data_IF_804384549449
#
_entry.id   IF_804384549449
#
_cell.length_a   1.000
_cell.length_b   1.000
_cell.length_c   1.000
_cell.angle_alpha   90.00
_cell.angle_beta   90.00
_cell.angle_gamma   90.00
#
_symmetry.space_group_name_H-M   'P 1'
#
loop_
_entity.id
_entity.type
_entity.pdbx_description
1 polymer ?
#
# COMPACT_ATOMS: atom_id res chain seq x y z
N UNK A 1 -6.97 -21.68 -0.40
CA UNK A 1 -5.91 -20.79 0.15
C UNK A 1 -7.26 -19.50 0.83
N UNK A 2 -7.26 -19.26 1.91
CA UNK A 2 -8.69 -18.08 2.11
C UNK A 2 -8.24 -16.35 2.30
N UNK A 3 -8.43 -16.36 1.47
CA UNK A 3 -8.53 -14.68 1.21
C UNK A 3 -9.55 -14.47 2.51
N UNK A 4 -8.42 -13.56 3.40
CA UNK A 4 -9.52 -12.72 4.74
C UNK A 4 -8.73 -11.75 5.20
N UNK A 5 -9.04 -10.39 4.60
CA UNK A 5 -9.58 -9.44 5.78
C UNK A 5 -8.13 -8.41 5.40
N UNK A 6 -8.52 -7.72 4.42
CA UNK A 6 -8.15 -6.14 4.20
C UNK A 6 -9.36 -5.18 3.91
N UNK A 7 -9.82 -4.46 4.85
CA UNK A 7 -11.23 -3.64 4.56
C UNK A 7 -10.65 -2.45 4.86
N UNK A 8 -10.15 -1.33 4.69
CA UNK A 8 -9.77 0.14 4.60
C UNK A 8 -8.91 0.60 4.07
N UNK A 9 -9.16 1.11 3.05
CA UNK A 9 -8.15 2.49 2.68
C UNK A 9 -8.09 3.84 3.63
N UNK A 10 -7.07 4.11 3.97
CA UNK A 10 -6.36 5.42 4.52
C UNK A 10 -7.61 6.25 4.76
N UNK A 11 -7.98 7.04 5.41
CA UNK A 11 -8.33 8.15 5.62
C UNK A 11 -7.68 9.48 5.41
N UNK A 12 -8.16 10.51 4.35
CA UNK A 12 -7.29 11.48 4.14
C UNK A 12 -6.96 12.36 5.21
N UNK A 13 -5.73 13.28 6.02
CA UNK A 13 -6.33 13.71 7.75
C UNK A 13 -6.93 14.86 6.69
N UNK A 14 -7.30 15.69 7.77
CA UNK A 14 -7.84 17.31 6.98
C UNK A 14 -6.56 17.88 7.89
N UNK A 15 -6.04 18.98 6.63
CA UNK A 15 -4.89 19.68 6.65
C UNK A 15 -5.32 21.22 8.00
N UNK A 16 -5.42 20.70 9.30
CA UNK A 16 -5.29 21.94 9.98
C UNK A 16 -4.14 22.60 10.32
N UNK A 17 -3.50 23.30 10.53
CA UNK A 17 -2.11 23.93 10.68
C UNK A 17 -1.60 22.75 11.80
N UNK A 18 -0.30 21.61 11.15
CA UNK A 18 0.24 20.81 12.53
C UNK A 18 1.08 20.86 12.74
N UNK A 19 1.46 21.39 13.75
CA UNK A 19 2.99 21.63 14.40
C UNK A 19 3.57 20.74 14.75
N UNK A 20 5.06 20.79 13.54
CA UNK A 20 5.80 19.80 13.39
C UNK A 20 6.82 20.03 14.51
N UNK A 21 7.47 19.43 15.78
CA UNK A 21 9.19 19.59 16.23
C UNK A 21 9.83 18.51 15.65
N UNK A 22 10.63 18.81 15.32
CA UNK A 22 11.91 17.55 15.31
C UNK A 22 13.41 17.85 15.66
N UNK A 23 13.48 16.76 16.60
CA UNK A 23 14.85 17.24 17.04
C UNK A 23 15.98 16.25 17.36
N UNK A 24 17.49 15.87 16.23
CA UNK A 24 18.05 15.21 16.24
C UNK A 24 19.20 15.45 17.07
N UNK A 25 19.96 14.65 17.87
CA UNK A 25 21.50 15.00 17.87
C UNK A 25 22.41 13.75 17.88
N UNK A 26 23.77 14.16 17.57
CA UNK A 26 24.82 13.03 17.30
C UNK A 26 25.79 13.45 18.15
N UNK A 27 26.44 12.60 18.54
CA UNK A 27 27.55 12.37 19.18
C UNK A 27 28.59 11.47 19.12
N UNK A 28 30.06 11.97 18.76
CA UNK A 28 30.83 11.00 18.31
C UNK A 28 31.84 11.07 19.60
N UNK A 29 31.49 10.13 20.49
CA UNK A 29 31.72 9.62 21.99
C UNK A 29 30.90 10.52 22.72
N UNK A 30 30.86 9.90 24.39
CA UNK A 30 29.88 10.26 24.95
C UNK A 30 28.19 10.25 24.66
N UNK A 31 27.71 10.71 25.36
CA UNK A 31 26.34 10.55 25.34
C UNK A 31 25.41 12.00 24.62
N UNK A 32 24.58 11.18 23.67
CA UNK A 32 23.89 12.18 23.03
C UNK A 32 22.23 12.44 23.34
N UNK A 33 21.33 12.93 23.63
CA UNK A 33 20.28 13.47 24.07
C UNK A 33 19.63 14.34 23.30
N UNK A 34 17.98 14.03 22.75
CA UNK A 34 17.68 14.75 21.74
C UNK A 34 16.33 14.80 22.24
N UNK A 35 15.50 16.08 22.84
CA UNK A 35 14.04 16.30 23.14
C UNK A 35 13.19 16.88 22.51
N UNK A 36 12.39 17.05 21.62
CA UNK A 36 11.37 17.32 21.15
C UNK A 36 9.14 17.23 21.15
N UNK A 37 9.46 18.92 21.32
CA UNK A 37 8.10 18.90 22.01
C UNK A 37 7.25 19.51 21.25
N UNK A 38 5.84 19.25 20.80
CA UNK A 38 4.88 19.72 19.88
C UNK A 38 3.61 20.20 20.29
N UNK A 39 3.05 21.36 20.45
CA UNK A 39 1.71 21.68 20.87
C UNK A 39 0.57 21.34 20.01
N UNK A 40 -0.07 20.18 19.66
CA UNK A 40 -0.95 20.14 18.92
C UNK A 40 0.40 19.31 16.94
N UNK A 41 0.03 18.32 17.16
CA UNK A 41 1.06 17.64 15.51
C UNK A 41 1.72 16.57 16.48
N UNK A 42 2.88 16.57 15.59
CA UNK A 42 4.12 15.54 15.33
C UNK A 42 5.06 16.13 15.96
N UNK A 43 5.53 15.09 17.05
CA UNK A 43 7.06 15.44 17.71
C UNK A 43 7.63 14.20 17.62
N UNK A 44 9.40 14.84 16.64
CA UNK A 44 10.17 13.47 16.53
C UNK A 44 11.62 14.00 16.93
N UNK A 45 12.37 12.90 18.17
CA UNK A 45 13.12 12.88 18.55
C UNK A 45 14.45 11.92 18.20
N UNK A 46 14.98 12.23 17.56
CA UNK A 46 16.51 11.39 16.92
C UNK A 46 17.88 11.23 17.93
N UNK A 47 18.24 10.52 18.30
CA UNK A 47 19.51 10.55 19.26
C UNK A 47 20.24 9.27 18.71
N UNK A 48 21.51 9.47 18.38
CA UNK A 48 22.31 8.74 17.63
C UNK A 48 23.91 8.79 19.00
N UNK A 49 24.17 7.80 19.20
CA UNK A 49 25.96 7.72 19.93
C UNK A 49 26.64 6.58 19.54
N UNK A 50 27.75 7.28 18.56
CA UNK A 50 29.29 6.54 18.98
C UNK A 50 29.52 5.99 19.62
N UNK A 51 29.73 4.95 20.32
CA UNK A 51 30.66 4.42 21.95
C UNK A 51 29.71 4.82 22.89
N UNK A 52 28.92 5.48 22.91
CA UNK A 52 27.89 5.94 24.56
C UNK A 52 26.32 6.25 24.05
N UNK A 53 26.11 6.57 25.29
CA UNK A 53 24.58 6.60 25.41
C UNK A 53 23.12 7.51 24.52
N UNK A 54 22.94 7.05 23.91
CA UNK A 54 21.46 7.44 23.38
C UNK A 54 20.19 8.27 24.09
N UNK A 55 20.01 9.05 24.26
CA UNK A 55 18.53 9.14 24.84
C UNK A 55 17.68 10.49 24.35
N UNK A 56 16.51 10.06 23.53
CA UNK A 56 15.37 10.51 22.76
C UNK A 56 13.81 10.52 23.50
N UNK A 57 13.64 11.83 23.36
CA UNK A 57 12.04 11.55 24.33
C UNK A 57 11.42 12.96 23.32
N UNK A 58 10.26 12.46 23.54
CA UNK A 58 9.29 13.53 22.39
C UNK A 58 8.32 13.36 23.04
N UNK A 59 7.45 14.69 23.34
CA UNK A 59 6.30 15.31 23.69
C UNK A 59 5.44 15.56 22.52
N UNK A 60 4.12 15.18 22.82
CA UNK A 60 2.60 15.65 21.89
C UNK A 60 1.69 16.35 22.84
N UNK A 61 1.58 17.06 22.83
CA UNK A 61 -0.23 17.38 23.45
C UNK A 61 -1.14 17.03 22.00
N UNK A 62 -1.84 16.51 21.95
CA UNK A 62 -2.74 16.09 21.27
C UNK A 62 -2.50 15.25 19.88
N UNK A 63 -0.86 14.51 19.60
CA UNK A 63 -0.72 14.62 17.93
C UNK A 63 0.04 13.52 18.65
N UNK A 64 1.24 13.01 17.86
CA UNK A 64 1.77 11.64 17.83
C UNK A 64 3.07 12.03 18.04
N UNK A 65 3.73 11.17 19.01
CA UNK A 65 5.44 11.33 19.52
C UNK A 65 5.81 10.08 19.61
N UNK A 66 7.19 10.35 18.95
CA UNK A 66 8.09 9.20 18.23
C UNK A 66 9.60 9.71 18.74
N UNK A 67 9.92 8.66 19.24
CA UNK A 67 11.41 9.19 19.76
C UNK A 67 12.33 7.65 19.14
N UNK A 68 13.53 7.77 18.94
CA UNK A 68 14.78 6.65 18.84
C UNK A 68 15.90 7.46 18.96
N UNK A 69 16.23 6.58 19.79
CA UNK A 69 17.79 6.42 20.19
C UNK A 69 18.45 5.21 19.75
N UNK A 70 19.81 5.74 18.87
CA UNK A 70 19.93 4.15 18.46
C UNK A 70 22.12 4.13 18.91
N UNK A 71 22.40 2.88 19.29
CA UNK A 71 24.00 3.24 19.56
C UNK A 71 24.26 2.10 18.67
N UNK A 72 25.44 2.22 18.54
CA UNK A 72 26.33 1.64 17.24
C UNK A 72 27.33 0.84 18.21
N UNK A 73 27.15 -0.37 18.68
CA UNK A 73 27.68 -1.53 19.27
C UNK A 73 27.21 -2.51 18.96
N UNK A 74 28.92 -3.50 18.47
CA UNK A 74 28.64 -4.61 17.38
C UNK A 74 28.24 -5.78 18.77
N UNK A 75 27.72 -6.51 18.48
CA UNK A 75 27.27 -8.14 18.57
C UNK A 75 26.51 -8.44 19.61
N UNK A 76 25.41 -9.18 19.65
CA UNK A 76 24.68 -10.29 20.00
C UNK A 76 23.80 -9.91 21.06
N UNK A 77 22.19 -10.01 20.63
CA UNK A 77 21.06 -10.82 21.41
C UNK A 77 20.73 -10.16 22.88
N UNK A 78 19.97 -9.56 23.09
CA UNK A 78 18.69 -10.02 23.93
C UNK A 78 18.06 -9.15 24.18
N UNK A 79 16.20 -9.65 23.77
CA UNK A 79 15.51 -8.61 23.57
C UNK A 79 15.00 -8.38 24.75
N UNK A 80 14.20 -7.29 24.95
CA UNK A 80 12.82 -6.32 25.87
C UNK A 80 11.81 -5.81 25.37
N UNK A 81 10.66 -6.52 25.39
CA UNK A 81 9.27 -5.55 25.01
C UNK A 81 9.01 -4.14 24.60
N UNK A 82 9.07 -4.15 23.15
CA UNK A 82 8.10 -2.95 22.76
C UNK A 82 6.53 -3.50 23.59
N UNK A 83 5.77 -2.67 24.65
CA UNK A 83 4.49 -2.64 24.74
C UNK A 83 3.55 -2.58 24.18
N UNK A 84 3.04 -3.20 23.07
CA UNK A 84 1.66 -2.80 22.15
C UNK A 84 0.40 -2.66 22.83
N UNK A 85 0.22 -1.85 22.50
CA UNK A 85 -1.21 -0.72 22.91
C UNK A 85 -2.13 -1.75 22.55
N UNK A 86 -2.42 -2.85 22.74
CA UNK A 86 -4.04 -3.82 22.01
C UNK A 86 -4.61 -2.99 22.48
N UNK A 87 -5.37 -2.18 21.56
CA UNK A 87 -7.04 -1.94 21.13
C UNK A 87 -7.47 -3.52 20.64
N UNK A 88 -8.71 -3.41 21.80
CA UNK A 88 -9.74 -5.11 21.32
C UNK A 88 -9.76 -5.03 20.04
N UNK A 89 -9.29 -5.80 19.76
CA UNK A 89 -9.63 -6.78 18.35
C UNK A 89 -10.25 -8.17 19.43
N UNK A 90 -11.81 -7.78 19.71
CA UNK A 90 -12.14 -9.20 19.72
C UNK A 90 -12.49 -10.03 18.43
N UNK A 91 -11.06 -11.44 18.43
CA UNK A 91 -11.03 -11.81 17.29
C UNK A 91 -12.75 -12.68 16.85
N UNK A 92 -13.35 -11.56 15.98
CA UNK A 92 -14.45 -12.18 15.44
C UNK A 92 -14.39 -13.86 15.16
N UNK A 93 -15.37 -15.03 15.64
CA UNK A 93 -15.20 -15.79 15.36
C UNK A 93 -15.11 -16.32 13.78
N UNK A 94 -14.32 -17.16 13.14
CA UNK A 94 -14.45 -17.38 11.82
C UNK A 94 -15.89 -17.30 10.84
N UNK A 95 -15.92 -16.50 10.11
CA UNK A 95 -17.34 -16.39 9.57
C UNK A 95 -17.58 -17.69 8.39
N UNK A 96 -18.60 -18.56 8.93
CA UNK A 96 -18.40 -19.76 7.67
C UNK A 96 -18.77 -19.08 6.24
N UNK A 97 -17.90 -18.48 5.00
CA UNK A 97 -18.13 -18.13 4.36
C UNK A 97 -18.28 -16.32 4.02
N UNK A 98 -17.74 -15.56 2.98
CA UNK A 98 -17.52 -14.56 2.66
C UNK A 98 -19.02 -14.22 1.93
N UNK A 99 -20.51 -13.67 2.61
CA UNK A 99 -21.46 -13.06 2.09
C UNK A 99 -21.00 -11.91 1.01
N UNK A 100 -22.28 -11.90 0.20
CA UNK A 100 -22.63 -10.59 -0.58
C UNK A 100 -23.22 -9.24 0.65
N UNK A 101 -22.36 -8.34 0.15
CA UNK A 101 -22.84 -7.34 0.83
C UNK A 101 -23.92 -6.81 0.60
N UNK A 102 -24.47 -6.95 -0.72
CA UNK A 102 -25.84 -6.21 -1.29
C UNK A 102 -27.18 -6.73 -0.75
N UNK A 103 -26.59 -8.10 -1.20
CA UNK A 103 -27.75 -9.43 -0.86
C UNK A 103 -27.88 -10.53 0.18
N UNK A 104 -26.71 -10.49 1.22
CA UNK A 104 -26.61 -11.03 2.06
C UNK A 104 -26.41 -12.75 1.54
N UNK A 105 -26.41 -12.83 0.01
CA UNK A 105 -25.96 -14.71 -0.18
C UNK A 105 -24.48 -15.07 -0.03
N UNK A 106 -24.56 -16.21 0.14
CA UNK A 106 -23.09 -16.79 -0.05
C UNK A 106 -22.37 -16.78 -0.92
N UNK A 107 -20.82 -16.51 -0.84
CA UNK A 107 -19.93 -16.40 -2.13
C UNK A 107 -19.20 -17.77 -2.04
N UNK A 108 -19.11 -17.88 -3.28
CA UNK A 108 -17.40 -19.00 -3.64
C UNK A 108 -16.02 -18.08 -3.05
N UNK A 109 -15.22 -18.75 -3.14
CA UNK A 109 -13.84 -18.36 -2.10
C UNK A 109 -13.57 -17.51 -3.29
N UNK A 110 -13.84 -17.55 -4.72
CA UNK A 110 -13.28 -16.55 -5.49
C UNK A 110 -15.18 -15.75 -6.23
N UNK A 111 -14.66 -14.32 -5.74
CA UNK A 111 -15.90 -13.97 -5.73
C UNK A 111 -15.77 -12.28 -6.78
N UNK A 112 -16.78 -11.19 -7.01
CA UNK A 112 -16.46 -9.85 -8.09
C UNK A 112 -16.49 -8.87 -6.76
N UNK A 113 -15.73 -7.82 -6.67
CA UNK A 113 -15.79 -6.88 -5.97
C UNK A 113 -16.21 -6.10 -6.53
N UNK A 114 -16.96 -4.48 -5.88
CA UNK A 114 -17.85 -3.42 -5.97
C UNK A 114 -16.53 -2.46 -5.00
N UNK A 115 -16.12 -1.14 -5.83
CA UNK A 115 -15.36 -0.13 -4.88
C UNK A 115 -16.41 0.71 -4.56
N UNK A 116 -16.85 0.94 -2.76
CA UNK A 116 -17.92 1.74 -2.52
C UNK A 116 -17.10 3.32 -2.38
N UNK A 117 -18.01 4.49 -3.65
CA UNK A 117 -17.01 5.34 -3.52
C UNK A 117 -16.84 6.46 -2.16
N UNK A 118 -18.04 6.25 -1.57
CA UNK A 118 -18.10 6.83 -0.42
C UNK A 118 -17.09 6.89 0.85
N UNK A 119 -16.99 5.17 1.53
CA UNK A 119 -16.56 4.88 2.31
C UNK A 119 -14.93 4.55 1.54
N UNK A 120 -14.57 4.68 0.26
CA UNK A 120 -13.37 4.22 -0.84
C UNK A 120 -12.87 2.68 -0.09
N UNK A 121 -13.72 2.11 -0.14
CA UNK A 121 -13.68 0.40 0.37
C UNK A 121 -13.84 -0.57 -0.75
N UNK A 122 -13.30 -1.81 -0.41
CA UNK A 122 -14.15 -2.74 -0.99
C UNK A 122 -15.06 -3.43 -0.62
N UNK A 123 -16.03 -3.86 -1.49
CA UNK A 123 -17.38 -4.49 -0.65
C UNK A 123 -17.34 -6.02 -1.69
N UNK A 124 -17.56 -7.41 -0.91
CA UNK A 124 -17.55 -8.13 -1.54
C UNK A 124 -19.14 -8.69 -2.42
N UNK A 125 -19.32 -9.34 -3.78
CA UNK A 125 -20.07 -8.67 -4.62
C UNK A 125 -20.51 -10.23 -5.17
N UNK A 126 -21.91 -10.51 -5.44
CA UNK A 126 -22.20 -11.65 -5.96
C UNK A 126 -22.21 -11.40 -7.55
N UNK A 127 -22.63 -12.12 -8.38
CA UNK A 127 -22.21 -11.98 -9.82
C UNK A 127 -23.66 -11.37 -10.32
N UNK A 128 -24.77 -11.60 -9.65
CA UNK A 128 -25.86 -10.82 -10.17
C UNK A 128 -26.25 -9.75 -9.26
N UNK A 129 -25.66 -9.45 -8.44
CA UNK A 129 -25.42 -7.71 -7.40
C UNK A 129 -24.68 -6.98 -8.39
N UNK A 130 -23.41 -7.87 -9.09
CA UNK A 130 -22.65 -7.18 -9.87
C UNK A 130 -23.11 -6.44 -11.00
N UNK A 131 -23.54 -7.36 -11.81
CA UNK A 131 -24.52 -6.84 -12.85
C UNK A 131 -25.33 -5.55 -12.81
N UNK A 132 -25.70 -5.63 -11.48
CA UNK A 132 -26.96 -4.27 -11.40
C UNK A 132 -25.92 -2.69 -11.48
N UNK A 133 -24.58 -2.99 -11.13
CA UNK A 133 -24.09 -2.01 -11.35
C UNK A 133 -23.00 -1.59 -12.04
N UNK A 134 -22.99 -2.65 -13.21
CA UNK A 134 -22.20 -2.23 -14.84
C UNK A 134 -23.15 -0.86 -15.25
N UNK A 135 -24.31 -0.83 -15.47
CA UNK A 135 -24.75 0.27 -16.17
C UNK A 135 -24.14 1.85 -15.42
N UNK A 136 -23.11 2.45 -16.04
CA UNK A 136 -23.07 3.94 -15.91
C UNK A 136 -24.04 4.36 -15.14
N UNK A 137 -23.45 5.23 -13.79
CA UNK A 137 -24.57 5.83 -12.66
C UNK A 137 -25.30 5.10 -12.08
N UNK A 138 -25.10 3.98 -11.92
CA UNK A 138 -26.08 3.07 -10.90
C UNK A 138 -25.61 3.55 -9.89
N UNK A 139 -26.58 3.48 -8.95
CA UNK A 139 -27.05 3.95 -7.46
C UNK A 139 -25.72 5.24 -7.68
N UNK A 140 -26.36 6.57 -8.47
CA UNK A 140 -26.05 7.58 -8.23
C UNK A 140 -24.09 7.69 -8.28
N UNK A 141 -23.57 6.62 -9.22
CA UNK A 141 -22.26 6.09 -9.23
C UNK A 141 -21.49 5.82 -7.73
N UNK A 142 -22.36 6.15 -6.86
CA UNK A 142 -21.61 5.24 -5.40
C UNK A 142 -20.38 3.99 -5.75
N UNK A 143 -21.24 2.78 -6.24
CA UNK A 143 -20.79 1.65 -6.23
C UNK A 143 -20.33 1.95 -7.62
N UNK A 144 -19.11 1.15 -7.48
CA UNK A 144 -18.20 0.96 -8.96
C UNK A 144 -18.01 -0.41 -9.20
N UNK A 145 -18.08 -1.27 -9.84
CA UNK A 145 -17.62 -2.81 -10.73
C UNK A 145 -16.31 -2.97 -10.74
N UNK A 146 -15.42 -3.83 -9.98
CA UNK A 146 -14.43 -3.99 -10.51
C UNK A 146 -13.94 -4.82 -11.51
N UNK A 147 -13.19 -4.55 -12.46
CA UNK A 147 -13.16 -5.48 -13.71
C UNK A 147 -12.67 -6.70 -13.62
N UNK A 148 -12.60 -7.66 -14.50
CA UNK A 148 -11.83 -9.25 -14.22
C UNK A 148 -11.11 -8.72 -15.75
N UNK A 149 -10.43 -7.42 -15.82
CA UNK A 149 -9.32 -7.05 -17.09
C UNK A 149 -7.66 -7.45 -16.09
N UNK A 150 -6.74 -8.01 -16.74
CA UNK A 150 -5.32 -7.99 -16.88
C UNK A 150 -4.55 -7.77 -18.00
N UNK A 151 -4.10 -6.98 -17.84
CA UNK A 151 -3.26 -6.64 -19.22
C UNK A 151 -1.86 -6.73 -19.02
N UNK A 152 -0.41 -6.91 -19.52
CA UNK A 152 0.96 -6.50 -19.71
C UNK A 152 1.66 -6.03 -20.70
N UNK A 153 2.04 -5.15 -20.85
CA UNK A 153 2.87 -4.55 -21.41
C UNK A 153 4.26 -5.17 -21.63
N UNK A 154 4.42 -5.98 -22.75
CA UNK A 154 5.49 -6.48 -22.96
C UNK A 154 7.22 -5.38 -23.50
N UNK A 155 6.42 -4.62 -24.00
CA UNK A 155 7.34 -2.96 -24.53
C UNK A 155 6.84 -2.02 -23.26
N UNK A 156 6.82 -2.52 -22.06
CA UNK A 156 7.12 -1.72 -21.16
C UNK A 156 8.17 -0.77 -21.07
N UNK A 157 8.01 1.13 -20.52
CA UNK A 157 9.29 1.55 -20.83
C UNK A 157 9.19 2.36 -19.54
N UNK A 158 9.89 2.04 -18.43
CA UNK A 158 10.25 2.62 -17.33
C UNK A 158 11.76 2.83 -16.57
N UNK A 159 12.38 4.10 -16.97
CA UNK A 159 13.66 4.48 -16.34
C UNK A 159 14.19 4.21 -14.70
N UNK A 160 15.53 3.59 -14.43
CA UNK A 160 15.89 3.89 -13.28
C UNK A 160 16.01 4.78 -12.70
N UNK A 161 16.24 5.97 -13.43
CA UNK A 161 15.33 7.71 -12.48
C UNK A 161 14.27 7.79 -12.12
N UNK A 162 12.92 7.52 -12.98
CA UNK A 162 12.07 7.12 -12.87
C UNK A 162 11.49 6.29 -11.54
N UNK A 163 12.08 5.52 -11.56
CA UNK A 163 11.61 4.71 -10.41
C UNK A 163 12.30 4.88 -8.97
N UNK A 164 13.67 5.34 -9.06
CA UNK A 164 14.41 5.93 -7.97
C UNK A 164 13.44 6.97 -7.57
N UNK A 165 13.03 7.97 -7.91
CA UNK A 165 11.65 9.16 -7.98
C UNK A 165 10.41 8.33 -6.64
N UNK A 166 10.29 7.12 -7.31
CA UNK A 166 9.03 6.56 -6.20
C UNK A 166 9.49 6.45 -4.85
N UNK A 167 10.66 6.22 -4.80
CA UNK A 167 11.48 5.48 -3.64
C UNK A 167 10.49 4.33 -2.94
N UNK A 168 10.50 3.03 -3.95
CA UNK A 168 9.48 2.06 -3.59
C UNK A 168 10.83 1.31 -2.87
N UNK A 169 10.36 0.79 -1.08
CA UNK A 169 11.17 0.10 -1.04
C UNK A 169 11.34 -1.68 -1.10
N UNK A 170 10.17 -1.98 -2.13
CA UNK A 170 9.73 -3.78 -2.01
C UNK A 170 10.24 -4.22 -3.51
N UNK A 171 10.52 -3.00 -4.26
CA UNK A 171 10.04 -3.73 -5.54
C UNK A 171 8.62 -3.58 -6.26
N UNK A 172 7.96 -3.20 -5.80
CA UNK A 172 6.62 -3.37 -6.10
C UNK A 172 5.47 -2.09 -5.82
N UNK A 173 4.94 -1.71 -6.43
CA UNK A 173 3.95 -0.59 -6.75
C UNK A 173 2.56 -0.43 -7.08
N UNK A 174 1.81 -0.24 -6.93
CA UNK A 174 0.29 0.03 -8.15
C UNK A 174 0.27 1.65 -7.65
N UNK A 175 -0.39 2.22 -8.72
CA UNK A 175 -0.49 3.36 -9.10
C UNK A 175 -2.19 3.53 -9.87
N UNK A 176 -2.84 4.44 -9.07
CA UNK A 176 -4.53 4.42 -9.72
C UNK A 176 -4.77 5.62 -9.67
N UNK A 177 -5.41 6.08 -10.60
CA UNK A 177 -6.73 7.27 -10.47
C UNK A 177 -7.63 7.36 -9.63
N UNK A 178 -7.75 8.38 -9.05
CA UNK A 178 -9.34 9.00 -8.05
C UNK A 178 -10.11 9.59 -8.63
N UNK A 179 -11.52 9.11 -8.88
CA UNK A 179 -11.87 10.16 -10.44
C UNK A 179 -12.61 11.30 -9.04
N UNK A 180 -11.81 11.84 -8.00
CA UNK A 180 -12.08 13.21 -7.11
C UNK A 180 -11.07 13.32 -6.86
N UNK A 181 -9.89 13.34 -7.36
CA UNK A 181 -8.34 13.92 -7.30
C UNK A 181 -8.10 13.64 -8.88
N UNK A 182 -7.24 14.87 -8.77
CA UNK A 182 -6.69 15.05 -10.41
C UNK A 182 -4.98 14.25 -10.30
N UNK A 183 -4.73 14.20 -9.03
CA UNK A 183 -3.66 13.47 -8.64
C UNK A 183 -3.68 11.79 -8.59
N UNK A 184 -2.79 11.42 -8.65
CA UNK A 184 -2.92 9.55 -8.77
C UNK A 184 -2.18 9.46 -7.43
N UNK A 185 -2.72 8.29 -6.69
CA UNK A 185 -2.31 7.48 -5.31
C UNK A 185 -1.37 6.42 -6.10
N UNK A 186 -0.20 6.27 -5.16
CA UNK A 186 0.41 5.21 -5.38
C UNK A 186 0.34 4.32 -3.80
N UNK A 187 0.62 2.93 -4.31
CA UNK A 187 0.89 2.41 -3.06
C UNK A 187 1.68 1.10 -3.27
N UNK A 188 2.58 0.86 -1.91
CA UNK A 188 2.96 -0.43 -2.06
C UNK A 188 2.95 -1.13 -0.93
N UNK A 189 3.05 -3.13 -0.87
CA UNK A 189 2.89 -3.44 0.07
C UNK A 189 4.23 -3.55 1.25
N UNK A 190 3.51 -3.67 2.50
CA UNK A 190 4.09 -3.93 3.39
C UNK A 190 3.84 -4.52 5.07
N UNK A 191 4.26 -4.30 5.58
CA UNK A 191 3.83 -5.13 7.17
C UNK A 191 2.69 -4.54 7.15
N UNK A 192 2.38 -3.62 7.10
CA UNK A 192 1.35 -2.85 7.86
C UNK A 192 0.22 -3.04 6.80
N UNK A 193 0.39 -3.67 5.69
CA UNK A 193 -0.53 -3.79 4.12
C UNK A 193 0.05 -2.71 3.67
N UNK A 194 -1.32 -2.13 2.66
CA UNK A 194 -0.67 -1.28 1.76
C UNK A 194 -0.33 0.33 2.55
N UNK A 195 0.66 0.50 1.84
CA UNK A 195 1.44 1.76 2.18
C UNK A 195 1.68 2.68 1.50
N UNK A 196 0.33 3.87 1.13
CA UNK A 196 0.93 4.87 0.60
C UNK A 196 2.18 5.34 -0.16
N UNK A 197 2.34 5.64 -0.86
CA UNK A 197 3.76 6.36 -1.29
C UNK A 197 3.56 8.22 -1.00
N UNK A 198 4.12 8.68 -0.51
CA UNK A 198 3.69 10.13 0.29
C UNK A 198 4.57 10.89 -0.86
N UNK A 199 5.23 10.33 -1.77
CA UNK A 199 6.25 11.42 -2.83
C UNK A 199 5.40 11.70 -4.25
N UNK A 200 5.80 13.09 -4.71
CA UNK A 200 5.02 13.85 -5.57
C UNK A 200 5.57 12.65 -7.07
N UNK A 201 3.91 11.96 -7.73
CA UNK A 201 4.15 11.42 -8.88
C UNK A 201 4.23 12.28 -9.90
N UNK A 202 5.43 13.30 -9.83
CA UNK A 202 5.25 14.14 -11.33
C UNK A 202 5.82 13.58 -12.20
N UNK A 203 6.27 11.87 -12.25
CA UNK A 203 6.81 11.32 -13.36
C UNK A 203 5.55 10.57 -14.17
N UNK A 204 4.68 10.56 -12.65
CA UNK A 204 3.60 9.57 -13.72
C UNK A 204 3.13 9.84 -14.72
N UNK A 205 2.12 10.86 -15.56
CA UNK A 205 2.02 11.21 -16.93
C UNK A 205 3.27 11.24 -17.65
N UNK A 206 4.13 10.95 -17.36
CA UNK A 206 5.08 10.51 -18.11
C UNK A 206 5.32 9.41 -19.02
N UNK A 207 5.29 8.72 -17.68
CA UNK A 207 4.79 7.22 -17.94
C UNK A 207 4.16 6.58 -18.31
N UNK A 208 2.80 7.16 -17.97
CA UNK A 208 1.38 7.02 -18.95
C UNK A 208 1.66 7.33 -20.48
N UNK A 209 2.28 8.68 -20.71
CA UNK A 209 2.76 8.48 -22.07
C UNK A 209 3.48 8.04 -22.54
N UNK A 210 4.26 7.00 -22.19
CA UNK A 210 5.28 6.33 -22.75
C UNK A 210 4.83 5.00 -22.90
N UNK A 211 3.80 4.40 -22.12
CA UNK A 211 2.93 3.48 -22.51
C UNK A 211 1.77 3.12 -22.28
N UNK A 212 1.20 4.05 -23.62
CA UNK A 212 -0.39 3.98 -24.01
C UNK A 212 -0.96 2.94 -24.48
N UNK A 213 -0.29 1.61 -23.91
CA UNK A 213 -1.30 0.26 -23.54
C UNK A 213 -2.18 0.22 -22.65
N UNK A 214 -1.66 1.40 -21.74
CA UNK A 214 -2.17 1.26 -20.34
C UNK A 214 -3.36 2.89 -20.19
N UNK A 215 -3.91 3.49 -21.08
CA UNK A 215 -4.38 4.84 -21.38
C UNK A 215 -5.61 4.62 -21.23
N UNK A 216 -6.42 3.60 -20.77
CA UNK A 216 -7.79 2.92 -20.88
C UNK A 216 -7.77 2.45 -19.27
N UNK A 217 -6.64 2.87 -18.27
CA UNK A 217 -7.17 2.84 -17.08
C UNK A 217 -8.60 3.03 -16.28
N UNK A 218 -9.00 2.69 -15.96
CA UNK A 218 -10.68 2.87 -15.20
C UNK A 218 -10.16 3.48 -13.66
N UNK A 219 -10.57 4.75 -13.79
CA UNK A 219 -10.08 5.27 -12.07
C UNK A 219 -10.84 4.76 -11.25
N UNK A 220 -10.23 4.60 -9.58
CA UNK A 220 -10.97 3.68 -8.79
C UNK A 220 -11.13 2.34 -8.89
N UNK A 221 -11.40 1.92 -10.05
CA UNK A 221 -11.15 0.33 -10.10
C UNK A 221 -10.42 -0.37 -10.68
N UNK A 222 -9.51 0.20 -11.35
CA UNK A 222 -7.97 -0.23 -11.51
C UNK A 222 -7.36 0.47 -11.38
N UNK A 223 -5.88 -0.35 -11.34
CA UNK A 223 -4.15 0.10 -11.29
C UNK A 223 -3.04 -0.42 -12.40
N UNK A 224 -2.24 0.74 -12.45
CA UNK A 224 -1.32 0.07 -13.39
C UNK A 224 0.00 -0.29 -11.91
N UNK A 225 -0.05 -2.10 -11.71
CA UNK A 225 1.23 -2.44 -10.84
C UNK A 225 2.43 -2.84 -11.79
N UNK A 226 3.66 -2.24 -10.97
CA UNK A 226 5.21 -1.77 -11.48
C UNK A 226 5.35 -2.74 -10.84
N UNK A 227 6.65 -3.85 -11.35
CA UNK A 227 7.32 -4.64 -10.79
C UNK A 227 8.91 -3.97 -11.00
N UNK A 228 10.07 -4.23 -10.01
CA UNK A 228 11.44 -4.20 -10.84
C UNK A 228 11.75 -6.14 -10.35
N UNK A 229 12.19 -5.89 -11.55
CA UNK A 229 13.12 -7.50 -11.50
C UNK A 229 14.60 -7.30 -12.06
N UNK A 230 15.07 -7.14 -10.74
CA UNK A 230 16.60 -7.10 -11.62
C UNK A 230 17.01 -5.80 -12.17
N UNK A 231 17.54 -5.52 -12.83
CA UNK A 231 17.58 -3.87 -14.04
C UNK A 231 16.68 -3.64 -15.00
N UNK A 232 15.32 -4.78 -14.53
CA UNK A 232 14.11 -4.64 -15.71
C UNK A 232 12.49 -4.15 -15.06
N UNK A 233 11.94 -3.81 -15.91
CA UNK A 233 11.05 -3.00 -15.45
C UNK A 233 9.26 -3.72 -15.70
N UNK A 234 8.78 -4.15 -14.93
CA UNK A 234 7.17 -4.78 -15.61
C UNK A 234 6.43 -4.03 -15.41
N UNK A 235 5.10 -3.99 -16.37
CA UNK A 235 4.15 -3.12 -16.18
C UNK A 235 3.00 -4.02 -16.42
N UNK A 236 2.12 -3.55 -15.65
CA UNK A 236 0.52 -4.71 -15.68
C UNK A 236 -0.77 -3.25 -15.26
N UNK A 237 -1.50 -3.62 -15.86
CA UNK A 237 -2.73 -3.13 -15.70
C UNK A 237 -4.10 -4.19 -15.43
N UNK A 238 -4.35 -3.79 -13.77
CA UNK A 238 -5.33 -4.70 -13.12
C UNK A 238 -6.18 -4.29 -12.30
N UNK A 239 -7.33 -5.20 -12.33
CA UNK A 239 -8.15 -4.88 -11.22
C UNK A 239 -7.43 -4.69 -9.73
N UNK A 240 -8.21 -3.53 -9.17
CA UNK A 240 -7.82 -2.88 -7.47
C UNK A 240 -8.00 -4.10 -7.20
N UNK A 241 -8.59 -4.88 -6.50
CA UNK A 241 -8.64 -6.20 -5.67
C UNK A 241 -7.67 -6.95 -6.01
N UNK A 242 -7.25 -7.35 -6.55
CA UNK A 242 -5.95 -8.11 -7.46
C UNK A 242 -4.65 -7.37 -6.67
N UNK A 243 -4.48 -5.87 -6.77
CA UNK A 243 -3.73 -4.79 -5.51
C UNK A 243 -3.64 -5.36 -3.96
N UNK A 244 -5.04 -5.28 -3.71
CA UNK A 244 -4.99 -5.71 -2.30
C UNK A 244 -4.44 -7.30 -2.07
N UNK A 245 -5.15 -8.05 -2.78
CA UNK A 245 -5.37 -9.76 -2.93
C UNK A 245 -2.99 -9.70 -2.59
N UNK A 246 -2.70 -9.16 -3.46
CA UNK A 246 -0.95 -9.05 -3.52
C UNK A 246 -0.27 -8.64 -2.18
N UNK A 247 -0.90 -7.50 -1.63
CA UNK A 247 -0.83 -6.88 -0.21
C UNK A 247 -1.20 -7.66 0.55
N UNK A 248 -2.14 -8.17 0.69
CA UNK A 248 -3.06 -9.21 1.80
C UNK A 248 -1.97 -10.52 2.13
N UNK A 249 -1.46 -11.16 0.48
CA UNK A 249 -0.35 -12.35 0.72
C UNK A 249 0.95 -11.60 1.19
N UNK A 250 0.95 -10.74 1.32
CA UNK A 250 2.79 -9.88 1.76
C UNK A 250 2.69 -10.09 2.47
N UNK A 251 1.33 -8.95 3.52
CA UNK A 251 1.47 -9.10 4.81
C UNK A 251 1.52 -10.32 5.79
N UNK A 252 0.22 -11.15 5.12
CA UNK A 252 0.54 -12.84 6.05
C UNK A 252 1.63 -13.11 6.19
N UNK A 253 2.69 -12.91 4.75
CA UNK A 253 4.13 -13.76 4.65
C UNK A 253 5.44 -13.33 5.37
N UNK A 254 4.93 -11.92 6.23
CA UNK A 254 6.44 -11.11 6.31
C UNK A 254 6.73 -11.69 7.31
N UNK A 255 7.63 -11.62 7.68
CA UNK A 255 8.88 -12.29 8.84
C UNK A 255 10.53 -11.56 8.79
N UNK A 256 10.47 -11.03 9.90
CA UNK A 256 11.54 -10.44 10.01
C UNK A 256 11.90 -9.17 9.36
N UNK A 257 13.13 -8.66 9.08
CA UNK A 257 13.54 -7.17 8.52
C UNK A 257 13.04 -6.98 7.25
N UNK A 258 13.38 -8.28 6.35
CA UNK A 258 13.26 -8.73 4.61
C UNK A 258 11.77 -9.45 4.16
N UNK A 259 11.30 -9.65 4.97
CA UNK A 259 10.07 -10.75 4.63
C UNK A 259 10.10 -12.17 4.48
N UNK A 260 11.79 -12.71 4.31
CA UNK A 260 12.15 -14.15 4.49
C UNK A 260 11.64 -14.72 3.32
N UNK A 261 12.06 -15.56 2.40
CA UNK A 261 11.96 -16.64 1.67
C UNK A 261 10.36 -16.96 1.16
N UNK A 262 9.86 -17.19 1.98
CA UNK A 262 8.08 -17.67 2.07
C UNK A 262 7.64 -16.35 1.48
N UNK A 263 7.60 -14.75 1.92
CA UNK A 263 7.18 -14.02 1.00
C UNK A 263 7.35 -13.81 -0.24
N UNK A 264 9.06 -13.60 -0.42
CA UNK A 264 9.21 -13.46 -1.72
C UNK A 264 8.65 -14.77 -3.04
N UNK A 265 8.56 -15.70 -2.48
CA UNK A 265 7.99 -17.02 -3.31
C UNK A 265 6.74 -16.90 -3.54
N UNK A 266 5.72 -15.86 -2.34
CA UNK A 266 4.23 -15.60 -2.71
C UNK A 266 4.58 -14.34 -3.60
N UNK A 267 5.22 -13.25 -3.70
CA UNK A 267 5.25 -12.35 -4.82
C UNK A 267 5.29 -13.12 -6.13
N UNK A 268 6.38 -13.79 -6.19
CA UNK A 268 6.88 -14.67 -7.33
C UNK A 268 5.73 -15.34 -7.90
N UNK A 269 4.84 -16.07 -7.22
CA UNK A 269 3.59 -17.02 -7.26
C UNK A 269 2.51 -16.20 -8.56
N UNK A 270 2.51 -14.57 -7.45
CA UNK A 270 1.59 -13.66 -7.82
C UNK A 270 1.77 -13.36 -8.74
N UNK A 271 3.06 -12.85 -9.62
CA UNK A 271 3.43 -12.58 -10.93
C UNK A 271 3.65 -13.77 -11.83
N UNK A 272 4.11 -15.00 -11.23
CA UNK A 272 2.94 -15.84 -12.49
C UNK A 272 2.16 -16.31 -12.60
N UNK A 273 1.07 -16.31 -11.65
CA UNK A 273 -0.71 -16.31 -11.99
C UNK A 273 -0.77 -15.02 -12.45
N UNK A 274 -0.36 -13.83 -12.89
CA UNK A 274 -0.50 -12.85 -13.42
C UNK A 274 -0.02 -12.60 -15.07
N UNK A 275 1.05 -13.13 -15.06
CA UNK A 275 1.47 -13.56 -16.77
C UNK A 275 0.74 -14.55 -17.24
N UNK A 276 -0.08 -15.63 -16.47
CA UNK A 276 -0.90 -16.59 -17.25
C UNK A 276 -2.21 -16.04 -17.21
N UNK A 277 -2.44 -15.12 -16.68
CA UNK A 277 -3.78 -14.47 -17.05
C UNK A 277 -3.78 -12.90 -17.76
N UNK A 278 -2.35 -12.38 -17.78
CA UNK A 278 -2.75 -11.06 -18.05
C UNK A 278 -2.93 -10.95 -19.78
N UNK A 279 -3.47 -10.81 -20.49
CA UNK A 279 -3.40 -10.48 -21.84
C UNK A 279 -2.63 -9.21 -22.69
N UNK A 280 -1.43 -9.33 -23.49
CA UNK A 280 -0.75 -8.44 -24.14
C UNK A 280 -1.60 -7.26 -24.78
N UNK A 281 -1.63 -6.02 -23.88
CA UNK A 281 -1.74 -4.96 -24.54
C UNK A 281 -1.90 -4.46 -25.92
N UNK A 282 -2.93 -4.45 -26.82
CA UNK A 282 -2.92 -4.06 -27.83
C UNK A 282 -2.65 -2.87 -28.50
N UNK A 283 -1.65 -2.16 -28.87
CA UNK A 283 -1.13 -1.47 -29.27
C UNK A 283 -2.32 -0.99 -30.35
N UNK A 284 -3.03 -0.05 -31.03
CA UNK A 284 -3.59 0.62 -31.87
C UNK A 284 -2.22 0.98 -33.00
N UNK A 285 -2.50 0.63 -34.36
CA UNK A 285 -1.37 1.02 -35.08
C UNK A 285 -1.72 2.50 -35.30
N UNK A 286 -1.25 3.23 -34.99
CA UNK A 286 -1.08 5.20 -35.13
C UNK A 286 0.02 5.37 -37.11
#
# INVERSE_FOLDING_TARGET
MTQTGLRRFVRPVPVGEVGTATAPALAEGGSATAHATAEGGSATAHATAAGGTATAHATAAGGTATAHAARESGSEAQGAAAESLSADYRASPARVGERCEMCAQRLPDRHTHLVDMTSRSLMCCCRACFFLFEPEGAAAGRYRPVPERYLHDPAFQLTQAQWDELAIPVGVVFVFAQSNSTEPVAFYPSPAGATESLLPLGIWDQVMQANPGFAEVRPDVEAVLLRRDGERFDGYLIPIDACYDLVGRVRLKWKGFGGGEELWQAVADFFGELAERAAPVTRGRH
#
